data_IF_034040120858
#
_entry.id   IF_034040120858
#
_cell.length_a   1.000
_cell.length_b   1.000
_cell.length_c   1.000
_cell.angle_alpha   90.00
_cell.angle_beta   90.00
_cell.angle_gamma   90.00
#
_symmetry.space_group_name_H-M   'P 1'
#
loop_
_entity.id
_entity.type
_entity.pdbx_description
1 polymer ?
#
# COMPACT_ATOMS: atom_id res chain seq x y z
N UNK A 1 13.43 -21.55 -14.45
CA UNK A 1 13.33 -21.64 -13.13
C UNK A 1 11.97 -22.44 -13.15
N UNK A 2 12.39 -23.03 -11.64
CA UNK A 2 11.27 -24.17 -10.64
C UNK A 2 10.06 -23.66 -10.84
N UNK A 3 9.45 -22.77 -10.77
CA UNK A 3 7.91 -22.27 -11.05
C UNK A 3 7.06 -22.27 -9.24
N UNK A 4 8.39 -22.08 -8.08
CA UNK A 4 8.36 -21.32 -6.99
C UNK A 4 8.30 -19.76 -7.12
N UNK A 5 7.24 -19.60 -6.69
CA UNK A 5 6.60 -18.11 -6.64
C UNK A 5 6.87 -17.71 -4.63
N UNK A 6 7.95 -17.61 -4.72
CA UNK A 6 8.57 -16.55 -3.51
C UNK A 6 7.50 -15.29 -2.92
N UNK A 7 6.87 -15.16 -2.25
CA UNK A 7 6.48 -13.81 -1.95
C UNK A 7 7.07 -12.67 -1.94
N UNK A 8 6.95 -11.33 -2.05
CA UNK A 8 7.49 -10.13 -2.13
C UNK A 8 6.54 -9.10 -2.22
N UNK A 9 6.81 -7.77 -1.83
CA UNK A 9 6.20 -6.70 -1.77
C UNK A 9 7.27 -5.91 -2.05
N UNK A 10 8.29 -5.19 -1.12
CA UNK A 10 8.79 -3.91 -1.19
C UNK A 10 10.20 -4.32 -2.17
N UNK A 11 10.43 -5.19 -2.54
CA UNK A 11 11.81 -5.35 -2.93
C UNK A 11 13.01 -4.65 -2.32
N UNK A 12 12.78 -3.86 -1.39
CA UNK A 12 14.10 -3.54 -0.87
C UNK A 12 14.19 -3.68 0.83
N UNK A 13 13.75 -4.96 1.48
CA UNK A 13 14.32 -4.94 2.76
C UNK A 13 13.18 -4.38 3.67
N UNK A 14 12.02 -3.56 3.75
CA UNK A 14 11.75 -2.86 4.47
C UNK A 14 9.88 -3.36 5.11
N UNK A 15 9.32 -4.56 4.04
CA UNK A 15 8.25 -5.02 4.34
C UNK A 15 8.08 -6.25 5.10
N UNK A 16 9.03 -6.90 5.28
CA UNK A 16 8.92 -8.62 5.89
C UNK A 16 8.19 -9.82 4.44
N UNK A 17 7.46 -9.32 3.58
CA UNK A 17 6.82 -9.65 3.03
C UNK A 17 7.49 -11.62 2.38
N UNK A 18 8.70 -11.31 1.89
CA UNK A 18 10.00 -12.38 1.49
C UNK A 18 10.51 -12.78 2.48
N UNK A 19 9.97 -12.52 3.95
CA UNK A 19 10.88 -13.28 5.03
C UNK A 19 10.57 -15.07 5.30
N UNK A 20 11.88 -15.47 4.98
CA UNK A 20 12.13 -16.73 5.27
C UNK A 20 13.08 -17.26 6.57
N UNK A 21 12.74 -18.73 6.89
CA UNK A 21 14.02 -19.47 7.61
C UNK A 21 15.21 -20.00 7.20
N UNK A 22 16.53 -20.19 7.11
CA UNK A 22 17.45 -20.26 6.61
C UNK A 22 18.08 -21.68 7.82
N UNK A 23 17.31 -22.63 6.84
CA UNK A 23 17.53 -24.39 7.18
C UNK A 23 18.95 -25.08 7.29
N UNK A 24 19.72 -24.50 6.16
CA UNK A 24 21.20 -24.91 5.99
C UNK A 24 22.11 -24.36 4.71
N UNK A 25 23.19 -24.11 4.61
CA UNK A 25 24.02 -22.87 3.67
C UNK A 25 24.10 -21.95 4.24
N UNK A 26 24.84 -20.66 3.87
CA UNK A 26 25.36 -19.25 4.01
C UNK A 26 24.40 -18.61 3.21
N UNK A 27 24.17 -17.54 3.72
CA UNK A 27 23.46 -16.75 3.89
C UNK A 27 23.72 -15.02 3.90
N UNK A 28 24.25 -13.97 3.14
CA UNK A 28 24.29 -12.70 3.59
C UNK A 28 23.13 -11.75 2.92
N UNK A 29 22.60 -10.79 4.11
CA UNK A 29 21.87 -9.86 3.98
C UNK A 29 22.23 -8.49 3.99
N UNK A 30 21.92 -7.56 2.85
CA UNK A 30 22.48 -6.22 2.91
C UNK A 30 21.69 -5.34 3.63
N UNK A 31 21.29 -4.51 3.61
CA UNK A 31 20.94 -3.61 4.66
C UNK A 31 19.23 -3.74 4.46
N UNK A 32 18.36 -3.83 5.91
CA UNK A 32 16.57 -3.91 5.96
C UNK A 32 16.62 -3.25 6.79
N UNK A 33 14.85 -2.82 6.93
CA UNK A 33 14.74 -2.45 8.18
C UNK A 33 14.44 -3.62 9.36
N UNK A 34 14.38 -2.82 10.63
CA UNK A 34 14.04 -3.70 11.76
C UNK A 34 12.42 -4.26 11.28
N UNK A 35 11.87 -3.46 11.47
CA UNK A 35 10.60 -3.67 11.11
C UNK A 35 10.01 -4.95 10.03
N UNK A 36 11.02 -5.21 9.25
CA UNK A 36 11.12 -6.05 8.31
C UNK A 36 11.21 -7.44 9.05
N UNK A 37 12.38 -7.21 9.81
CA UNK A 37 13.29 -8.28 10.53
C UNK A 37 13.85 -7.59 11.63
N UNK A 38 13.66 -8.56 12.94
CA UNK A 38 14.38 -8.15 13.92
C UNK A 38 15.87 -8.03 14.00
N UNK A 39 16.84 -7.54 15.11
CA UNK A 39 17.96 -8.85 15.25
C UNK A 39 17.77 -10.17 15.47
N UNK A 40 17.20 -10.19 16.43
CA UNK A 40 16.97 -11.45 17.05
C UNK A 40 16.54 -12.55 16.20
N UNK A 41 15.83 -12.25 15.11
CA UNK A 41 15.19 -13.31 14.09
C UNK A 41 16.47 -13.72 12.86
N UNK A 42 17.02 -12.60 12.67
CA UNK A 42 18.10 -12.42 12.04
C UNK A 42 19.28 -13.67 12.74
N UNK A 43 19.13 -13.12 14.25
CA UNK A 43 20.39 -14.38 14.76
C UNK A 43 19.44 -15.71 14.82
N UNK A 44 17.84 -15.86 14.71
CA UNK A 44 17.79 -17.15 15.08
C UNK A 44 17.50 -17.51 13.06
N UNK A 45 18.10 -17.43 12.47
CA UNK A 45 18.27 -17.55 11.37
C UNK A 45 16.97 -17.07 10.20
N UNK A 46 16.42 -16.37 10.60
CA UNK A 46 15.32 -15.62 9.27
C UNK A 46 16.71 -15.00 8.21
N UNK A 47 15.72 -14.57 6.99
CA UNK A 47 16.53 -13.90 6.20
C UNK A 47 15.40 -12.84 5.25
N UNK A 48 15.60 -12.25 4.17
CA UNK A 48 14.37 -11.46 3.58
C UNK A 48 15.33 -11.83 2.01
N UNK A 49 14.31 -12.84 1.55
CA UNK A 49 14.95 -13.28 0.45
C UNK A 49 15.17 -11.84 -1.09
N UNK A 50 14.64 -10.68 -0.58
CA UNK A 50 14.62 -10.03 -1.89
C UNK A 50 16.10 -9.16 -1.47
N UNK A 51 16.90 -9.25 -0.06
CA UNK A 51 18.33 -8.54 -0.06
C UNK A 51 19.18 -9.61 0.37
N UNK A 52 19.20 -10.67 0.10
CA UNK A 52 19.78 -12.10 0.24
C UNK A 52 20.73 -12.09 -0.74
N UNK A 53 21.85 -12.57 -0.02
CA UNK A 53 23.01 -13.02 -1.38
C UNK A 53 23.63 -13.88 -0.67
N UNK A 54 23.66 -15.52 -1.69
CA UNK A 54 23.62 -17.13 -1.25
C UNK A 54 25.47 -17.10 -1.73
N UNK A 55 25.90 -17.33 -0.79
CA UNK A 55 27.39 -18.63 -1.13
C UNK A 55 27.53 -20.20 -1.07
N UNK A 56 26.78 -20.42 -0.80
CA UNK A 56 26.33 -22.08 -0.49
C UNK A 56 25.10 -22.11 -1.64
N UNK A 57 25.45 -23.74 -1.50
CA UNK A 57 23.46 -24.59 -1.62
C UNK A 57 22.69 -24.15 -0.35
N UNK A 58 21.87 -23.82 -0.91
CA UNK A 58 20.86 -23.18 0.34
C UNK A 58 19.59 -23.87 0.94
N UNK A 59 19.31 -24.18 1.40
CA UNK A 59 17.64 -24.57 1.77
C UNK A 59 16.90 -23.49 2.46
N UNK A 60 15.88 -23.49 2.78
CA UNK A 60 15.19 -22.29 2.82
C UNK A 60 13.58 -23.01 3.40
N UNK A 61 12.81 -22.23 4.02
CA UNK A 61 11.78 -22.71 4.55
C UNK A 61 11.30 -21.33 4.65
N UNK A 62 10.14 -21.44 3.78
CA UNK A 62 9.39 -19.60 3.15
C UNK A 62 7.95 -20.37 2.77
N UNK A 63 6.90 -19.32 3.95
CA UNK A 63 5.84 -19.42 3.59
C UNK A 63 4.90 -19.11 2.40
N UNK A 64 4.76 -20.05 1.20
CA UNK A 64 4.51 -19.51 -0.32
C UNK A 64 2.95 -18.99 -0.19
N UNK A 65 2.95 -18.23 -1.68
CA UNK A 65 1.59 -17.88 -1.64
C UNK A 65 0.39 -19.16 -1.71
N UNK A 66 -0.39 -19.28 -1.62
CA UNK A 66 -1.49 -20.11 -1.28
C UNK A 66 -1.69 -20.46 -2.67
N UNK A 67 -2.65 -21.64 -3.36
CA UNK A 67 -2.75 -21.61 -4.28
C UNK A 67 -3.70 -20.56 -4.99
N UNK A 68 -4.88 -19.74 -4.42
CA UNK A 68 -5.46 -19.60 -4.46
C UNK A 68 -5.46 -17.85 -4.72
N UNK A 69 -3.96 -17.27 -3.83
CA UNK A 69 -3.55 -16.20 -4.33
C UNK A 69 -3.96 -15.72 -5.40
N UNK A 70 -4.31 -13.95 -5.69
CA UNK A 70 -4.80 -13.59 -6.93
C UNK A 70 -3.34 -13.52 -7.56
N UNK A 71 -2.74 -14.00 -8.51
CA UNK A 71 -1.16 -14.10 -9.54
C UNK A 71 -1.67 -13.29 -10.42
N UNK A 72 -1.04 -12.08 -10.50
CA UNK A 72 -0.81 -11.72 -11.94
C UNK A 72 0.79 -11.68 -12.14
N UNK A 73 1.33 -11.57 -13.40
CA UNK A 73 2.71 -11.81 -13.94
C UNK A 73 3.18 -10.15 -13.96
N UNK A 74 3.73 -9.53 -13.22
CA UNK A 74 4.58 -8.35 -13.14
C UNK A 74 5.04 -8.23 -14.51
N UNK A 75 4.70 -6.90 -15.69
CA UNK A 75 5.12 -6.62 -16.73
C UNK A 75 5.59 -5.27 -16.65
N UNK A 76 6.82 -5.14 -17.38
CA UNK A 76 7.60 -4.03 -17.89
C UNK A 76 6.27 -3.38 -18.95
N UNK A 77 5.74 -2.35 -18.73
CA UNK A 77 4.61 -1.55 -19.99
C UNK A 77 5.05 -0.05 -20.20
N UNK A 78 5.01 0.50 -21.09
CA UNK A 78 4.84 2.35 -21.47
C UNK A 78 3.38 2.44 -21.01
N UNK A 79 3.23 3.70 -20.33
CA UNK A 79 1.83 4.22 -20.04
C UNK A 79 1.98 5.43 -20.30
N UNK A 80 0.89 6.36 -20.68
CA UNK A 80 0.64 7.57 -20.74
C UNK A 80 0.10 8.65 -19.94
N UNK A 81 0.55 9.68 -19.43
CA UNK A 81 -0.09 10.56 -18.07
C UNK A 81 -1.31 11.43 -18.80
N UNK A 82 -2.79 10.58 -18.55
CA UNK A 82 -4.06 10.92 -18.88
C UNK A 82 -4.33 12.29 -18.23
N UNK A 83 -3.56 12.70 -16.75
CA UNK A 83 -4.38 13.88 -16.12
C UNK A 83 -3.49 13.53 -14.34
N UNK A 84 -3.17 15.20 -14.57
CA UNK A 84 -2.74 15.84 -13.50
C UNK A 84 -3.25 16.18 -12.62
N UNK A 85 -4.10 16.14 -11.37
CA UNK A 85 -5.03 17.16 -10.85
C UNK A 85 -4.33 17.00 -8.92
N UNK A 86 -3.80 18.31 -9.29
CA UNK A 86 -3.97 18.59 -6.93
C UNK A 86 -5.34 18.20 -6.57
N UNK A 87 -5.10 17.16 -5.25
CA UNK A 87 -6.19 16.88 -4.70
C UNK A 87 -6.13 17.34 -3.25
N UNK A 88 -5.07 18.33 -2.97
CA UNK A 88 -4.78 19.15 -1.75
C UNK A 88 -3.38 19.79 -2.49
N UNK A 89 -2.44 20.51 -1.01
CA UNK A 89 -1.58 21.10 -1.36
C UNK A 89 -0.66 20.14 -1.72
N UNK A 90 -0.03 19.01 -1.17
CA UNK A 90 0.91 18.42 -0.91
C UNK A 90 0.60 16.75 -1.77
N UNK A 91 -0.69 16.89 -2.31
CA UNK A 91 -1.30 15.47 -3.11
C UNK A 91 -1.54 15.35 -4.53
N UNK A 92 -0.94 14.92 -5.53
CA UNK A 92 -1.03 15.00 -6.76
C UNK A 92 -2.04 13.67 -7.17
N UNK A 93 -3.40 13.77 -7.41
CA UNK A 93 -4.04 12.44 -8.65
C UNK A 93 -3.11 12.61 -9.66
N UNK A 94 -3.06 11.48 -10.22
CA UNK A 94 -2.28 10.92 -11.71
C UNK A 94 -2.90 9.72 -12.13
N UNK A 95 -3.89 10.27 -13.35
CA UNK A 95 -4.34 9.12 -14.09
C UNK A 95 -3.37 8.81 -15.37
N UNK A 96 -2.92 7.31 -15.75
CA UNK A 96 -2.50 6.68 -16.38
C UNK A 96 -2.99 6.02 -17.38
N UNK A 97 -3.03 5.74 -18.37
CA UNK A 97 -3.11 4.88 -19.27
C UNK A 97 -2.18 3.85 -20.21
N UNK A 98 -2.81 2.46 -20.77
CA UNK A 98 -1.66 1.52 -20.60
C UNK A 98 -2.02 1.65 -22.30
N UNK A 99 -1.14 1.61 -23.25
CA UNK A 99 -1.74 1.76 -25.10
C UNK A 99 -2.47 0.50 -24.99
N UNK A 100 -3.56 0.94 -26.49
CA UNK A 100 -4.75 0.17 -26.58
C UNK A 100 -5.78 0.17 -26.19
N UNK A 101 -6.45 -0.75 -26.09
CA UNK A 101 -7.55 -1.17 -25.21
C UNK A 101 -7.05 -2.17 -24.37
N UNK A 102 -5.98 -2.10 -24.22
CA UNK A 102 -5.44 -3.17 -22.79
C UNK A 102 -5.85 -2.69 -21.56
N UNK A 103 -6.53 -3.22 -20.35
CA UNK A 103 -6.25 -2.94 -18.99
C UNK A 103 -5.41 -3.44 -18.54
N UNK A 104 -5.09 -3.37 -17.30
CA UNK A 104 -4.11 -3.67 -16.35
C UNK A 104 -4.68 -4.66 -15.27
N UNK A 105 -4.50 -6.30 -15.71
CA UNK A 105 -4.98 -7.28 -14.59
C UNK A 105 -4.17 -6.92 -13.71
N UNK A 106 -4.79 -6.95 -12.30
CA UNK A 106 -4.35 -6.74 -11.05
C UNK A 106 -5.24 -6.67 -9.89
N UNK A 107 -4.83 -7.38 -8.44
CA UNK A 107 -6.09 -6.98 -7.38
C UNK A 107 -5.67 -5.89 -6.82
N UNK A 108 -6.92 -5.31 -5.99
CA UNK A 108 -7.07 -4.50 -5.91
C UNK A 108 -6.04 -3.89 -4.64
N UNK A 109 -5.21 -3.31 -3.94
CA UNK A 109 -4.09 -2.68 -3.31
C UNK A 109 -3.12 -3.27 -3.60
N UNK A 110 -2.53 -3.45 -4.89
CA UNK A 110 -1.51 -4.10 -5.71
C UNK A 110 -0.78 -2.09 -5.78
N UNK A 111 0.60 -2.17 -6.31
CA UNK A 111 1.48 -1.21 -6.57
C UNK A 111 2.09 -0.92 -8.18
N UNK A 112 2.59 0.00 -8.59
CA UNK A 112 3.38 -0.28 -9.95
C UNK A 112 4.84 0.47 -9.24
N UNK A 113 5.97 0.30 -10.40
CA UNK A 113 6.73 1.14 -10.21
C UNK A 113 7.10 1.15 -11.32
N UNK A 114 6.81 2.84 -11.51
CA UNK A 114 7.99 3.63 -12.13
C UNK A 114 9.73 3.48 -12.37
N UNK A 115 9.77 3.12 -13.96
CA UNK A 115 11.53 2.85 -14.30
C UNK A 115 11.84 4.41 -14.50
N UNK A 116 12.90 4.92 -14.09
CA UNK A 116 13.56 5.90 -14.57
C UNK A 116 14.40 5.81 -15.42
N UNK A 117 15.11 7.01 -16.18
CA UNK A 117 16.31 6.80 -17.19
C UNK A 117 17.34 6.36 -16.58
N UNK A 118 17.47 6.27 -15.27
CA UNK A 118 18.95 6.07 -14.65
C UNK A 118 18.45 4.70 -13.61
N UNK A 119 17.61 3.74 -14.32
CA UNK A 119 17.27 2.61 -14.12
C UNK A 119 16.69 2.17 -12.73
N UNK A 120 17.03 3.47 -11.60
CA UNK A 120 16.17 3.66 -10.78
C UNK A 120 14.55 3.54 -10.62
N UNK A 121 14.01 3.15 -9.58
CA UNK A 121 12.55 2.44 -9.40
C UNK A 121 11.89 3.55 -8.56
N UNK A 122 10.46 3.98 -8.62
CA UNK A 122 9.45 4.43 -7.80
C UNK A 122 8.29 3.90 -7.60
N UNK A 123 8.00 3.19 -6.57
CA UNK A 123 6.60 2.29 -6.05
C UNK A 123 5.80 3.51 -5.86
N UNK A 124 4.46 3.39 -6.44
CA UNK A 124 3.54 3.86 -5.90
C UNK A 124 1.83 3.33 -5.94
N UNK A 125 1.13 2.95 -4.96
CA UNK A 125 0.32 2.03 -4.84
C UNK A 125 -1.11 2.63 -5.67
N UNK A 126 -1.78 1.62 -6.72
CA UNK A 126 -2.72 1.96 -7.25
C UNK A 126 -3.78 2.02 -6.66
N UNK A 127 -4.75 3.42 -6.75
CA UNK A 127 -5.84 3.62 -5.80
C UNK A 127 -6.89 3.63 -6.85
N UNK A 128 -6.84 2.90 -8.39
CA UNK A 128 -8.19 2.68 -8.43
C UNK A 128 -8.28 1.06 -8.49
N UNK A 129 -9.58 1.22 -8.60
CA UNK A 129 -10.24 -0.44 -8.20
C UNK A 129 -9.61 -1.20 -9.95
N UNK A 130 -9.57 -2.41 -9.67
CA UNK A 130 -8.95 -3.20 -10.69
C UNK A 130 -10.23 -3.06 -12.54
N UNK A 131 -11.23 -3.06 -11.76
CA UNK A 131 -12.56 -2.90 -13.03
C UNK A 131 -12.17 -1.53 -14.00
N UNK A 132 -11.70 -0.72 -13.33
CA UNK A 132 -11.68 0.75 -13.53
C UNK A 132 -10.94 1.21 -14.98
N UNK A 133 -10.75 1.47 -16.41
CA UNK A 133 -10.14 1.58 -17.49
C UNK A 133 -8.80 2.38 -17.23
N UNK A 134 -8.69 3.09 -16.31
CA UNK A 134 -7.41 3.89 -15.94
C UNK A 134 -7.03 3.76 -14.27
N UNK A 135 -5.00 3.50 -14.31
CA UNK A 135 -4.85 3.49 -13.17
C UNK A 135 -4.70 4.82 -12.59
N UNK A 136 -5.36 4.59 -11.27
CA UNK A 136 -5.47 5.95 -10.80
C UNK A 136 -3.97 6.16 -9.41
N UNK A 137 -3.26 6.84 -9.24
CA UNK A 137 -2.24 6.96 -8.47
C UNK A 137 -2.19 8.05 -7.20
N UNK A 138 -2.45 8.19 -6.00
CA UNK A 138 -1.66 9.43 -5.53
C UNK A 138 -0.47 9.81 -4.89
N UNK A 139 0.16 10.65 -5.77
CA UNK A 139 1.42 10.90 -4.97
C UNK A 139 2.04 12.19 -4.10
N UNK A 140 2.42 11.75 -3.20
CA UNK A 140 3.06 12.95 -1.97
C UNK A 140 3.87 13.50 -2.38
N UNK A 141 3.94 14.77 -2.52
CA UNK A 141 5.08 15.86 -2.83
C UNK A 141 6.19 15.75 -1.09
N UNK A 142 7.24 14.87 -1.77
CA UNK A 142 8.22 14.77 -0.20
C UNK A 142 9.23 15.71 -1.05
N UNK A 143 9.41 16.46 0.74
CA UNK A 143 10.47 17.39 0.43
C UNK A 143 11.85 16.76 0.14
N UNK A 144 12.59 17.18 -0.70
CA UNK A 144 14.44 16.85 -1.32
C UNK A 144 13.51 15.18 -2.57
N UNK A 145 12.58 15.25 -2.53
CA UNK A 145 12.23 14.02 -3.43
C UNK A 145 12.20 14.48 -5.01
N UNK A 146 13.45 13.55 -5.62
CA UNK A 146 13.61 14.62 -7.49
C UNK A 146 12.07 13.97 -8.30
N UNK A 147 11.60 12.79 -7.81
CA UNK A 147 10.44 12.26 -8.74
C UNK A 147 9.20 13.00 -8.41
N UNK A 148 8.76 13.09 -7.34
CA UNK A 148 7.42 14.00 -6.75
C UNK A 148 7.64 15.39 -7.41
N UNK A 149 8.95 15.88 -6.97
CA UNK A 149 8.90 17.13 -7.47
C UNK A 149 8.93 17.55 -9.15
N UNK A 150 9.61 16.26 -8.96
CA UNK A 150 9.25 16.38 -11.10
C UNK A 150 7.64 16.23 -11.32
N UNK A 151 7.30 15.27 -10.58
CA UNK A 151 5.38 15.13 -11.18
C UNK A 151 5.16 16.65 -10.83
N UNK A 152 5.26 17.46 -9.70
CA UNK A 152 4.60 18.27 -9.13
C UNK A 152 4.69 19.99 -10.33
N UNK A 153 5.71 20.00 -10.60
CA UNK A 153 6.58 21.14 -11.49
C UNK A 153 6.49 21.13 -12.63
N UNK A 154 7.59 19.80 -13.51
CA UNK A 154 7.53 19.71 -14.78
C UNK A 154 7.13 18.25 -15.52
N UNK A 155 6.01 17.50 -15.35
CA UNK A 155 5.85 16.16 -15.75
C UNK A 155 4.29 17.15 -16.32
N UNK A 156 4.53 16.76 -17.52
CA UNK A 156 3.13 17.16 -18.47
C UNK A 156 2.24 15.90 -18.96
N UNK A 157 0.91 16.09 -19.17
CA UNK A 157 -0.52 14.92 -19.69
C UNK A 157 0.28 14.84 -20.78
N UNK A 158 0.00 13.63 -21.17
CA UNK A 158 0.33 13.28 -22.73
C UNK A 158 1.57 12.38 -22.66
N UNK A 159 2.75 12.49 -21.07
CA UNK A 159 3.68 12.46 -21.71
C UNK A 159 3.87 10.48 -21.37
N UNK A 160 4.98 9.96 -21.69
CA UNK A 160 4.81 8.72 -21.97
C UNK A 160 5.99 8.32 -20.79
N UNK A 161 5.57 6.96 -19.97
CA UNK A 161 7.03 6.40 -18.95
C UNK A 161 6.57 5.22 -19.25
N UNK A 162 7.48 4.78 -18.32
CA UNK A 162 7.73 2.98 -18.31
C UNK A 162 7.35 2.61 -16.75
N UNK A 163 6.78 1.62 -16.70
CA UNK A 163 6.17 1.32 -15.45
C UNK A 163 6.48 -0.44 -15.42
N UNK A 164 6.74 -1.20 -14.09
CA UNK A 164 6.64 -2.30 -13.85
C UNK A 164 5.34 -2.77 -13.08
N UNK A 165 4.33 -3.35 -13.60
CA UNK A 165 3.26 -3.39 -12.56
C UNK A 165 2.47 -4.94 -13.24
N UNK A 166 1.59 -5.52 -12.12
CA UNK A 166 1.69 -5.45 -10.63
C UNK A 166 2.62 -5.93 -10.06
N UNK A 167 2.91 -5.37 -8.57
CA UNK A 167 3.58 -6.00 -7.82
C UNK A 167 2.60 -6.00 -6.43
N UNK A 168 3.49 -6.52 -5.55
CA UNK A 168 2.90 -6.39 -4.14
C UNK A 168 2.11 -7.48 -3.58
N UNK A 169 1.55 -7.85 -1.76
CA UNK A 169 0.87 -8.60 -1.70
C UNK A 169 -0.06 -7.90 -0.61
N UNK A 170 0.14 -6.52 -0.49
CA UNK A 170 -1.26 -6.30 0.17
C UNK A 170 -2.48 -6.42 -0.79
N UNK A 171 -3.07 -6.82 -0.32
CA UNK A 171 -4.44 -7.30 -0.87
C UNK A 171 -5.71 -7.99 -0.45
N UNK A 172 -7.11 -7.64 -0.23
CA UNK A 172 -8.19 -8.68 0.67
C UNK A 172 -7.88 -9.86 0.67
N UNK A 173 -7.92 -10.73 1.44
CA UNK A 173 -7.49 -11.88 1.86
C UNK A 173 -9.48 -12.60 1.85
N UNK A 174 -9.61 -13.86 1.42
CA UNK A 174 -10.85 -14.29 1.98
C UNK A 174 -10.69 -14.65 3.32
N UNK A 175 -12.28 -14.07 3.66
CA UNK A 175 -12.48 -13.73 4.85
C UNK A 175 -13.92 -13.37 5.10
N UNK A 176 -14.71 -14.13 5.96
CA UNK A 176 -16.15 -13.04 6.52
C UNK A 176 -16.01 -12.11 7.43
N UNK A 177 -14.57 -12.03 8.10
CA UNK A 177 -14.48 -11.42 9.32
C UNK A 177 -14.60 -9.87 8.46
N UNK A 178 -15.06 -8.97 9.81
CA UNK A 178 -14.93 -7.53 9.43
C UNK A 178 -13.85 -6.90 9.79
N UNK A 179 -13.25 -5.78 8.75
CA UNK A 179 -12.25 -5.26 8.74
C UNK A 179 -11.69 -3.71 8.88
N UNK A 180 -11.00 -3.89 9.52
CA UNK A 180 -10.04 -2.62 9.56
C UNK A 180 -8.86 -2.12 8.66
N UNK A 181 -9.22 -1.15 8.52
CA UNK A 181 -8.31 -0.62 7.78
C UNK A 181 -7.45 0.44 8.31
N UNK A 182 -6.36 0.99 8.15
CA UNK A 182 -5.94 2.08 8.95
C UNK A 182 -4.39 2.57 7.64
N UNK A 183 -4.85 4.06 7.46
CA UNK A 183 -4.55 4.38 6.40
C UNK A 183 -3.86 6.18 7.06
N UNK A 184 -2.25 6.04 6.73
CA UNK A 184 -1.74 7.28 7.05
C UNK A 184 -1.11 7.99 5.60
N UNK A 185 -1.70 8.96 5.50
CA UNK A 185 -1.51 10.21 4.39
C UNK A 185 -1.96 9.01 3.23
N UNK A 186 -0.87 9.04 2.08
CA UNK A 186 -1.19 8.66 0.89
C UNK A 186 -0.94 7.23 1.28
N UNK A 187 -0.87 6.27 2.04
CA UNK A 187 -1.11 5.25 2.48
C UNK A 187 -2.60 4.69 2.28
N UNK A 188 -4.08 5.85 1.97
CA UNK A 188 -4.99 5.66 1.76
C UNK A 188 -5.29 4.84 0.23
N UNK A 189 -4.57 5.64 -0.71
CA UNK A 189 -4.71 4.98 -1.95
C UNK A 189 -4.71 3.38 -2.29
N UNK A 190 -4.09 2.88 -1.76
CA UNK A 190 -4.34 0.94 -1.82
C UNK A 190 -5.53 0.43 -1.21
N UNK A 191 -6.01 1.00 -0.40
CA UNK A 191 -7.30 0.81 0.58
C UNK A 191 -8.30 1.42 -0.09
N UNK A 192 -8.24 2.38 -0.59
CA UNK A 192 -9.33 2.99 -1.68
C UNK A 192 -9.45 1.87 -2.84
N UNK A 193 -8.70 1.88 -3.53
CA UNK A 193 -8.64 0.68 -4.27
C UNK A 193 -9.33 -0.82 -3.95
N UNK A 194 -9.34 -1.64 -2.78
CA UNK A 194 -9.73 -2.22 -1.88
C UNK A 194 -11.24 -2.33 -1.82
N UNK A 195 -11.48 -0.84 -1.54
CA UNK A 195 -13.10 -0.81 -1.00
C UNK A 195 -14.10 -0.47 -1.96
N UNK A 196 -13.25 0.33 -3.25
CA UNK A 196 -14.18 0.35 -4.30
C UNK A 196 -14.42 -1.16 -5.12
N UNK A 197 -13.32 -2.00 -4.92
CA UNK A 197 -13.51 -2.97 -5.68
C UNK A 197 -14.78 -4.49 -4.82
N UNK A 198 -14.62 -3.62 -3.10
CA UNK A 198 -15.26 -4.90 -2.49
C UNK A 198 -17.19 -4.29 -3.06
N UNK A 199 -16.82 -3.28 -3.06
CA UNK A 199 -18.23 -2.51 -3.20
C UNK A 199 -18.63 -3.02 -4.73
N UNK A 200 -18.15 -2.51 -5.76
CA UNK A 200 -18.14 -3.36 -6.73
C UNK A 200 -18.75 -5.02 -7.04
N UNK A 201 -18.03 -5.70 -6.42
CA UNK A 201 -18.58 -6.84 -6.28
C UNK A 201 -19.57 -7.36 -4.83
N UNK A 202 -20.29 -6.12 -4.52
CA UNK A 202 -21.32 -6.21 -3.36
C UNK A 202 -20.91 -6.91 -2.54
N UNK A 203 -19.70 -6.86 -1.77
CA UNK A 203 -19.02 -7.35 0.13
C UNK A 203 -19.52 -6.61 0.52
N UNK A 204 -20.47 -7.50 1.77
CA UNK A 204 -21.33 -7.17 3.00
C UNK A 204 -20.26 -6.81 4.02
N UNK A 205 -19.14 -7.64 3.89
CA UNK A 205 -17.97 -7.48 5.65
C UNK A 205 -18.38 -5.84 5.67
N UNK A 206 -18.46 -5.80 7.39
CA UNK A 206 -18.02 -4.44 7.56
C UNK A 206 -17.34 -4.13 7.38
N UNK A 207 -16.49 -2.76 7.47
CA UNK A 207 -15.14 -2.31 6.71
C UNK A 207 -15.42 -0.61 8.13
N UNK A 208 -14.30 -0.79 8.68
CA UNK A 208 -13.69 0.04 9.63
C UNK A 208 -12.37 1.17 8.49
N UNK A 209 -12.79 2.44 8.66
CA UNK A 209 -11.60 2.73 7.66
C UNK A 209 -11.22 3.93 8.30
N UNK A 210 -10.05 3.84 9.75
CA UNK A 210 -9.72 5.18 10.18
C UNK A 210 -7.99 5.79 8.93
N UNK A 211 -8.89 7.43 8.76
CA UNK A 211 -7.46 7.73 7.82
C UNK A 211 -7.23 8.79 9.15
N UNK A 212 -5.40 8.42 9.27
CA UNK A 212 -4.63 9.41 10.11
C UNK A 212 -4.03 10.39 9.12
N UNK A 213 -4.48 12.01 9.34
CA UNK A 213 -3.71 12.98 8.86
C UNK A 213 -2.85 13.60 9.75
N UNK A 214 -2.20 15.05 9.82
CA UNK A 214 -1.31 15.99 10.56
C UNK A 214 -3.20 16.47 11.07
N UNK A 215 -3.49 17.53 9.99
CA UNK A 215 -4.42 18.41 10.22
C UNK A 215 -5.72 18.22 8.93
N UNK A 216 -6.54 19.17 8.82
CA UNK A 216 -7.36 18.58 7.59
C UNK A 216 -7.01 19.30 6.47
N UNK A 217 -5.99 20.53 6.43
CA UNK A 217 -5.14 20.28 5.06
C UNK A 217 -4.62 19.24 4.46
N UNK A 218 -3.93 18.26 5.63
CA UNK A 218 -3.65 16.91 4.79
C UNK A 218 -4.59 16.28 4.50
N UNK A 219 -5.73 16.69 4.84
CA UNK A 219 -6.76 15.65 4.70
C UNK A 219 -7.52 15.55 3.34
N UNK A 220 -7.69 14.11 2.47
CA UNK A 220 -8.29 14.72 0.72
C UNK A 220 -8.82 13.43 0.68
N UNK A 221 -9.75 13.67 -0.09
CA UNK A 221 -11.27 12.78 -0.66
C UNK A 221 -12.00 12.29 0.59
N UNK A 222 -11.99 13.20 1.53
CA UNK A 222 -12.95 12.75 2.35
C UNK A 222 -14.39 12.91 2.31
N UNK A 223 -15.02 13.85 1.42
CA UNK A 223 -16.19 13.42 0.42
C UNK A 223 -16.38 12.34 0.46
N UNK A 224 -15.61 11.76 -0.61
CA UNK A 224 -15.52 10.38 -1.12
C UNK A 224 -15.98 9.44 0.46
N UNK A 225 -15.30 9.37 0.83
CA UNK A 225 -15.25 8.34 2.15
C UNK A 225 -16.89 8.69 3.07
N UNK A 226 -17.21 9.87 2.99
CA UNK A 226 -18.63 10.36 3.83
C UNK A 226 -19.51 9.60 2.77
N UNK A 227 -19.27 9.86 1.59
CA UNK A 227 -19.95 9.63 0.30
C UNK A 227 -20.27 7.85 0.55
N UNK A 228 -19.12 6.72 0.48
CA UNK A 228 -18.99 5.44 1.04
C UNK A 228 -20.11 5.24 2.37
N UNK A 229 -19.64 6.32 3.01
CA UNK A 229 -20.40 5.95 4.75
C UNK A 229 -21.82 5.94 4.73
N UNK A 230 -22.43 7.09 3.87
CA UNK A 230 -23.61 7.35 3.30
C UNK A 230 -24.35 6.53 2.70
N UNK A 231 -23.95 5.59 1.41
CA UNK A 231 -24.42 4.73 0.72
C UNK A 231 -24.29 3.25 1.05
N UNK A 232 -23.83 2.88 1.90
CA UNK A 232 -23.31 1.51 2.26
C UNK A 232 -23.23 1.57 4.03
N UNK A 233 -24.17 0.96 4.25
CA UNK A 233 -24.52 0.55 5.64
C UNK A 233 -23.21 0.05 6.71
N UNK A 234 -22.61 -0.82 6.07
CA UNK A 234 -21.31 -1.64 6.32
C UNK A 234 -20.18 -1.01 6.13
N UNK A 235 -20.19 0.22 5.67
CA UNK A 235 -18.69 1.41 5.88
C UNK A 235 -18.82 2.13 6.84
N UNK A 236 -18.12 2.51 8.13
CA UNK A 236 -17.98 3.34 8.85
C UNK A 236 -16.52 4.48 8.47
N UNK A 237 -16.01 5.20 8.10
CA UNK A 237 -15.45 6.07 8.46
C UNK A 237 -14.63 7.13 9.42
N UNK A 238 -13.51 6.80 9.53
CA UNK A 238 -13.02 7.84 11.28
C UNK A 238 -12.18 8.24 10.40
N UNK A 239 -11.95 9.76 10.32
CA UNK A 239 -10.83 10.52 10.01
C UNK A 239 -10.30 10.57 12.05
N UNK A 240 -8.70 10.94 11.61
CA UNK A 240 -7.72 11.06 12.65
C UNK A 240 -7.05 12.10 12.50
N UNK A 241 -7.17 12.91 13.46
CA UNK A 241 -5.98 14.24 13.50
C UNK A 241 -4.93 14.20 14.38
N UNK A 242 -3.74 14.02 14.56
CA UNK A 242 -2.77 14.47 14.30
C UNK A 242 -1.74 15.34 15.31
N UNK A 243 -2.18 16.51 14.49
CA UNK A 243 -1.84 18.11 14.81
C UNK A 243 -2.72 19.04 13.96
N UNK A 244 -4.04 18.69 15.05
CA UNK A 244 -5.18 19.54 14.54
C UNK A 244 -4.53 21.31 14.56
N UNK A 245 -4.75 21.62 13.73
CA UNK A 245 -5.32 23.37 13.36
C UNK A 245 -6.52 24.01 14.41
N UNK A 246 -6.22 25.62 15.05
CA UNK A 246 -7.04 26.16 15.70
C UNK A 246 -8.37 26.39 14.71
N UNK A 247 -8.28 26.03 13.33
CA UNK A 247 -9.34 26.55 12.53
C UNK A 247 -10.14 24.99 11.95
N UNK A 248 -9.39 24.01 12.17
CA UNK A 248 -9.73 22.74 11.76
C UNK A 248 -11.05 22.57 12.61
N UNK A 249 -11.75 21.58 11.87
CA UNK A 249 -13.05 21.03 11.99
C UNK A 249 -12.69 20.08 13.72
N UNK A 250 -13.74 20.54 14.80
CA UNK A 250 -13.70 20.30 15.96
C UNK A 250 -14.15 18.81 16.31
N UNK A 251 -14.97 18.40 15.60
CA UNK A 251 -15.76 17.16 15.87
C UNK A 251 -14.57 16.67 15.74
N UNK A 252 -13.82 16.73 14.60
CA UNK A 252 -12.87 15.16 14.08
C UNK A 252 -12.18 15.10 15.93
N UNK A 253 -11.97 13.24 15.22
CA UNK A 253 -11.22 12.53 16.20
C UNK A 253 -9.66 13.32 16.60
N UNK A 254 -9.22 14.07 17.39
CA UNK A 254 -7.45 13.92 17.37
C UNK A 254 -6.46 13.07 18.26
N UNK A 255 -5.71 12.91 18.06
CA UNK A 255 -4.24 11.59 18.00
C UNK A 255 -3.78 10.92 17.28
N UNK A 256 -3.20 9.93 17.70
CA UNK A 256 -2.75 9.39 16.52
C UNK A 256 -4.30 7.96 16.35
N UNK A 257 -3.71 7.36 14.87
CA UNK A 257 -4.69 6.96 14.24
C UNK A 257 -5.04 5.43 14.79
N UNK A 258 -3.76 4.99 14.75
CA UNK A 258 -3.45 3.31 15.81
C UNK A 258 -3.81 3.68 17.31
N UNK A 259 -4.09 4.86 17.73
CA UNK A 259 -4.58 4.85 19.35
C UNK A 259 -5.80 5.13 19.60
N UNK A 260 -6.48 5.74 18.47
CA UNK A 260 -7.99 5.69 17.88
C UNK A 260 -8.54 4.21 17.55
N UNK A 261 -8.04 3.27 17.00
CA UNK A 261 -8.48 2.04 16.78
C UNK A 261 -8.28 1.82 18.07
N UNK A 262 -7.61 0.98 18.75
CA UNK A 262 -7.46 0.89 20.37
C UNK A 262 -8.20 1.18 21.65
N UNK A 263 -8.84 2.67 21.30
CA UNK A 263 -9.71 3.45 21.89
C UNK A 263 -10.95 2.70 21.57
N UNK A 264 -11.38 2.48 20.39
CA UNK A 264 -12.46 1.59 19.98
C UNK A 264 -13.31 0.30 20.11
N UNK A 265 -12.17 -0.49 19.59
CA UNK A 265 -12.12 -2.34 20.00
C UNK A 265 -11.93 -2.33 21.36
N UNK A 266 -12.56 -3.48 22.13
CA UNK A 266 -11.72 -4.29 23.45
C UNK A 266 -10.90 -5.20 22.93
N UNK A 267 -10.89 -5.66 21.39
CA UNK A 267 -10.10 -7.06 21.28
C UNK A 267 -10.40 -6.81 19.69
N UNK A 268 -9.32 -7.42 19.66
CA UNK A 268 -9.30 -7.27 17.66
C UNK A 268 -9.47 -8.80 17.35
N UNK A 269 -9.66 -9.92 18.00
CA UNK A 269 -10.29 -11.28 17.77
C UNK A 269 -10.92 -11.21 16.75
N UNK A 270 -11.14 -11.91 15.98
CA UNK A 270 -12.40 -12.13 14.98
C UNK A 270 -12.35 -10.95 14.05
N UNK A 271 -11.14 -9.78 13.73
CA UNK A 271 -11.22 -8.71 12.88
C UNK A 271 -10.08 -9.30 11.90
N UNK A 272 -9.93 -8.88 10.68
CA UNK A 272 -8.80 -8.46 9.50
C UNK A 272 -8.39 -7.27 9.65
N UNK A 273 -7.25 -6.80 10.28
CA UNK A 273 -6.58 -5.48 10.07
C UNK A 273 -5.40 -4.95 9.01
N UNK A 274 -5.62 -4.15 8.41
CA UNK A 274 -4.86 -3.52 6.86
C UNK A 274 -4.46 -2.42 7.39
N UNK A 275 -2.86 -2.09 7.33
CA UNK A 275 -2.75 -0.97 7.39
C UNK A 275 -1.55 -0.69 6.49
N UNK A 276 -1.91 0.64 5.94
CA UNK A 276 -0.80 1.59 5.06
C UNK A 276 -0.92 2.61 5.04
N UNK A 277 0.93 3.36 4.90
CA UNK A 277 0.95 4.38 4.92
C UNK A 277 2.76 4.67 5.38
N UNK A 278 2.99 6.18 6.07
CA UNK A 278 4.36 5.81 6.36
C UNK A 278 4.49 4.40 7.62
N UNK A 279 6.30 4.10 7.14
CA UNK A 279 6.21 3.29 7.73
C UNK A 279 6.08 3.19 9.19
N UNK A 280 6.31 4.47 10.62
CA UNK A 280 5.75 4.81 11.92
C UNK A 280 4.39 4.43 11.78
N UNK A 281 3.45 4.84 10.94
CA UNK A 281 1.92 4.46 10.81
C UNK A 281 1.85 3.13 11.15
N UNK A 282 2.80 2.32 10.32
CA UNK A 282 2.20 0.87 9.90
C UNK A 282 2.65 0.18 10.82
N UNK A 283 4.30 0.41 11.60
CA UNK A 283 4.54 -0.07 12.52
C UNK A 283 3.79 0.06 13.84
N UNK A 284 3.62 1.18 14.37
CA UNK A 284 2.66 1.47 15.73
C UNK A 284 1.28 0.60 15.73
N UNK A 285 0.82 1.02 14.30
CA UNK A 285 -0.73 0.04 14.50
C UNK A 285 -0.11 -1.50 14.34
N UNK A 286 0.99 -2.25 13.61
CA UNK A 286 1.26 -3.36 13.97
C UNK A 286 1.17 -4.02 15.54
N UNK A 287 2.04 -3.12 16.21
CA UNK A 287 2.19 -2.99 17.62
C UNK A 287 0.76 -3.06 18.95
N UNK A 288 0.09 -2.67 18.20
CA UNK A 288 -0.88 -2.06 19.03
C UNK A 288 -1.90 -2.71 18.96
N UNK A 289 -2.25 -3.31 17.29
CA UNK A 289 -3.11 -4.22 17.01
C UNK A 289 -2.85 -5.91 17.88
#
# INVERSE_FOLDING_TARGET
AAGINIPFGCRNGGCGSCKGKVISGEVFCEEYQQSAMTHEEKTNGSTLCCQCYVSSDVHLEIKLNKANDPMHESKITPVRVESLTKLNHDVMKMLLKLPGNNALKFTAGQYLEFIMADGSRRAFSIASAPYQELIELHLRLIDGGKFTKFVFEEMQEKSIHRIEAPIGQFYLRESEKPIIFISGGTGFAPIKSVIEDMIHHNNKRTIYLYQGVRSQKDLYMDELCLTWQKEHENIHYIPVFSEPEKNDNQDIRTGFVHQAVVDDFESFEGYQAYSCGAPVVVQTAFKAL
#
